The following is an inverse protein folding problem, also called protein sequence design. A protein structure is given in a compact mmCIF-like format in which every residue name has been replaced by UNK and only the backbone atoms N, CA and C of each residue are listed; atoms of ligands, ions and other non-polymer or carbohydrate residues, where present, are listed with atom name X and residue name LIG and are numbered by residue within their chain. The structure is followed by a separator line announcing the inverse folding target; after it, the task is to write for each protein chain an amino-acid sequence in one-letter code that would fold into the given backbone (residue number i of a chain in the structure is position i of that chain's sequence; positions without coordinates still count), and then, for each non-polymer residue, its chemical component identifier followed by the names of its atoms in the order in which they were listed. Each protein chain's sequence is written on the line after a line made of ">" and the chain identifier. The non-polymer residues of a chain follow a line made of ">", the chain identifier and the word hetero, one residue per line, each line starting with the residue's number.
data_IF_717706782835
#
_entry.id   IF_717706782835
#
_cell.length_a   1.000
_cell.length_b   1.000
_cell.length_c   1.000
_cell.angle_alpha   90.00
_cell.angle_beta   90.00
_cell.angle_gamma   90.00
#
_symmetry.space_group_name_H-M   'P 1'
#
loop_
_entity.id
_entity.type
_entity.pdbx_description
1 polymer ?
#
# COMPACT_ATOMS: atom_id res chain seq x y z
N UNK A 1 -21.26 25.97 38.47
CA UNK A 1 -19.72 25.02 38.51
C UNK A 1 -19.74 24.16 36.90
N UNK A 2 -19.53 25.29 35.51
CA UNK A 2 -19.64 24.49 34.50
C UNK A 2 -18.03 24.78 33.64
N UNK A 3 -17.29 23.87 33.80
CA UNK A 3 -15.98 23.63 33.02
C UNK A 3 -15.94 22.48 32.68
N UNK A 4 -16.48 21.56 32.39
CA UNK A 4 -16.00 20.44 31.93
C UNK A 4 -15.19 20.42 30.37
N UNK A 5 -13.80 20.90 30.78
CA UNK A 5 -13.02 20.88 29.59
C UNK A 5 -13.51 20.59 28.33
N UNK A 6 -13.56 21.30 27.40
CA UNK A 6 -13.28 21.86 25.76
C UNK A 6 -12.31 20.91 25.50
N UNK A 7 -11.66 19.71 25.39
CA UNK A 7 -10.89 18.96 24.65
C UNK A 7 -10.46 19.04 23.68
N UNK A 8 -9.39 20.23 23.49
CA UNK A 8 -9.26 21.04 21.87
C UNK A 8 -9.69 19.86 21.14
N UNK A 9 -10.66 19.45 20.28
CA UNK A 9 -10.66 18.39 19.09
C UNK A 9 -9.38 19.11 18.22
N UNK A 10 -8.64 18.40 17.38
CA UNK A 10 -7.29 19.09 16.49
C UNK A 10 -8.16 19.10 15.67
N UNK A 11 -7.72 20.30 15.01
CA UNK A 11 -8.50 20.92 14.08
C UNK A 11 -8.10 19.77 12.60
N UNK A 12 -9.58 19.89 11.76
CA UNK A 12 -9.09 18.74 10.43
C UNK A 12 -7.69 19.22 10.05
N UNK A 13 -7.32 20.48 9.56
CA UNK A 13 -5.79 20.25 9.13
C UNK A 13 -5.11 19.51 9.35
N UNK A 14 -4.85 19.30 11.04
CA UNK A 14 -3.96 18.36 11.63
C UNK A 14 -4.19 17.58 11.22
N UNK A 15 -5.30 17.07 11.98
CA UNK A 15 -5.68 15.63 11.49
C UNK A 15 -5.18 15.04 10.48
N UNK A 16 -5.73 15.38 9.52
CA UNK A 16 -5.55 15.28 8.28
C UNK A 16 -3.86 15.00 7.92
N UNK A 17 -3.14 16.20 8.07
CA UNK A 17 -1.57 16.19 7.66
C UNK A 17 -0.73 14.88 8.79
N UNK A 18 -1.33 15.01 9.83
CA UNK A 18 -0.62 13.53 10.84
C UNK A 18 -0.94 12.44 10.27
N UNK A 19 -2.29 12.50 9.23
CA UNK A 19 -2.30 11.00 8.74
C UNK A 19 -1.71 10.59 7.40
N UNK A 20 -1.51 12.08 6.47
CA UNK A 20 -0.60 11.43 5.79
C UNK A 20 0.90 11.52 5.66
N UNK A 21 1.13 12.05 6.79
CA UNK A 21 2.52 11.58 7.05
C UNK A 21 3.01 10.01 7.53
N UNK A 22 1.87 10.10 8.81
CA UNK A 22 1.71 8.68 9.49
C UNK A 22 1.81 7.49 8.14
N UNK A 23 0.89 7.95 7.17
CA UNK A 23 0.64 7.00 5.91
C UNK A 23 1.72 6.83 5.11
N UNK A 24 2.39 8.21 4.77
CA UNK A 24 3.50 8.02 3.86
C UNK A 24 5.02 7.21 5.41
N UNK A 25 4.81 7.33 6.29
CA UNK A 25 5.93 6.80 7.04
C UNK A 25 5.67 5.44 6.79
N UNK A 26 4.40 4.61 7.06
CA UNK A 26 4.14 3.56 6.97
C UNK A 26 4.74 2.64 5.69
N UNK A 27 4.27 3.70 4.86
CA UNK A 27 4.43 3.11 3.33
C UNK A 27 5.56 3.04 2.89
N UNK A 28 6.53 4.21 3.56
CA UNK A 28 8.40 3.63 3.30
C UNK A 28 8.96 2.69 4.05
N UNK A 29 7.50 1.63 4.72
CA UNK A 29 8.30 0.30 5.21
C UNK A 29 8.71 -0.59 4.02
N UNK A 30 9.71 -0.64 3.91
CA UNK A 30 10.58 -1.77 2.41
C UNK A 30 10.04 -3.07 2.78
N UNK A 31 9.02 -3.64 2.77
CA UNK A 31 8.52 -4.89 3.65
C UNK A 31 9.43 -5.89 2.71
N UNK A 32 9.57 -5.75 1.24
CA UNK A 32 10.31 -7.05 0.69
C UNK A 32 11.93 -6.71 0.91
N UNK A 33 12.51 -5.70 1.34
CA UNK A 33 13.90 -5.70 2.17
C UNK A 33 13.98 -6.62 3.33
N UNK A 34 13.01 -6.24 4.51
CA UNK A 34 12.91 -6.68 5.24
C UNK A 34 13.01 -8.44 5.27
N UNK A 35 11.96 -8.92 4.68
CA UNK A 35 11.62 -10.43 4.47
C UNK A 35 13.03 -10.79 3.87
N UNK A 36 13.45 -10.45 2.65
CA UNK A 36 14.65 -10.87 2.30
C UNK A 36 15.83 -10.72 3.29
N UNK A 37 16.00 -9.93 4.23
CA UNK A 37 17.27 -10.17 5.40
C UNK A 37 17.03 -10.82 6.68
N UNK A 38 15.44 -10.65 6.55
CA UNK A 38 14.98 -11.87 8.03
C UNK A 38 14.77 -13.01 7.84
N UNK A 39 15.16 -13.77 6.08
CA UNK A 39 15.39 -14.87 5.76
C UNK A 39 16.86 -15.16 5.01
N UNK A 40 17.69 -14.44 5.65
CA UNK A 40 19.18 -14.70 4.71
C UNK A 40 19.38 -14.73 3.67
N UNK A 41 18.58 -14.03 2.49
CA UNK A 41 18.19 -14.08 0.99
C UNK A 41 19.03 -12.95 0.60
N UNK A 42 19.06 -13.17 -1.03
CA UNK A 42 20.02 -11.97 -1.43
C UNK A 42 19.25 -10.62 -1.25
N UNK A 43 19.91 -9.38 -1.22
CA UNK A 43 19.19 -7.99 -1.63
C UNK A 43 18.37 -7.96 -2.90
N UNK A 44 17.51 -7.59 -2.85
CA UNK A 44 16.63 -7.69 -3.88
C UNK A 44 16.31 -6.57 -5.14
N UNK A 45 17.51 -5.43 -4.37
CA UNK A 45 17.78 -4.31 -4.85
C UNK A 45 19.23 -4.77 -5.68
N UNK A 46 19.91 -5.55 -5.55
CA UNK A 46 20.59 -6.43 -6.46
C UNK A 46 20.19 -7.66 -7.08
N UNK A 47 19.38 -8.32 -7.04
CA UNK A 47 18.89 -9.17 -7.58
C UNK A 47 18.16 -9.43 -8.34
N UNK A 48 18.23 -9.88 -9.28
CA UNK A 48 16.58 -10.06 -10.29
C UNK A 48 16.32 -8.95 -10.84
N UNK A 49 15.04 -8.53 -10.90
CA UNK A 49 14.43 -7.08 -11.55
C UNK A 49 14.44 -5.95 -10.56
N UNK A 50 15.92 -6.24 -9.69
CA UNK A 50 16.31 -5.08 -9.02
C UNK A 50 15.08 -4.46 -8.20
N UNK A 51 14.27 -4.48 -8.29
CA UNK A 51 12.94 -4.14 -7.56
C UNK A 51 12.49 -4.99 -5.96
N UNK A 52 11.84 -4.16 -5.13
CA UNK A 52 11.68 -4.62 -3.78
C UNK A 52 10.27 -5.25 -3.37
N UNK A 53 9.25 -5.53 -4.63
CA UNK A 53 8.27 -5.45 -4.75
C UNK A 53 7.88 -7.08 -4.89
N UNK A 54 6.77 -7.74 -4.24
CA UNK A 54 6.51 -8.72 -4.47
C UNK A 54 6.94 -10.27 -5.22
N UNK A 55 6.62 -9.65 -7.11
CA UNK A 55 7.40 -10.74 -7.72
C UNK A 55 8.84 -10.74 -8.02
N UNK A 56 9.75 -9.41 -7.40
CA UNK A 56 11.00 -9.97 -7.10
C UNK A 56 11.66 -10.66 -6.01
N UNK A 57 10.97 -10.04 -5.01
CA UNK A 57 11.23 -10.94 -3.70
C UNK A 57 10.78 -12.80 -3.85
N UNK A 58 9.71 -12.72 -4.70
CA UNK A 58 9.26 -14.20 -5.00
C UNK A 58 10.47 -14.94 -5.61
N UNK A 59 11.03 -14.21 -6.63
CA UNK A 59 12.21 -15.23 -7.04
C UNK A 59 13.25 -14.83 -6.58
N UNK A 60 13.46 -13.63 -5.38
CA UNK A 60 14.82 -14.07 -4.89
C UNK A 60 14.59 -14.66 -3.53
N UNK A 61 14.06 -14.52 -2.59
CA UNK A 61 13.56 -14.85 -1.83
C UNK A 61 12.89 -16.35 -1.14
N UNK A 62 12.41 -16.84 -2.52
CA UNK A 62 11.35 -17.88 -2.69
C UNK A 62 9.76 -17.21 -2.20
N UNK A 63 8.88 -18.40 -2.16
CA UNK A 63 7.68 -18.48 -2.35
C UNK A 63 7.40 -17.56 -0.98
N UNK A 64 7.85 -17.82 0.12
CA UNK A 64 7.85 -17.56 1.64
C UNK A 64 7.69 -16.26 1.94
N UNK A 65 8.74 -15.40 0.91
CA UNK A 65 9.40 -14.33 1.02
C UNK A 65 8.17 -13.04 0.41
N UNK A 66 8.05 -13.84 -0.46
CA UNK A 66 7.31 -13.20 -2.09
C UNK A 66 5.64 -13.26 -0.86
N UNK A 67 5.44 -14.21 -0.97
CA UNK A 67 4.17 -14.05 -0.01
C UNK A 67 3.90 -13.25 0.90
N UNK A 68 4.80 -12.87 2.26
CA UNK A 68 5.25 -12.22 3.28
C UNK A 68 5.02 -10.65 2.66
N UNK A 69 5.62 -10.54 2.07
CA UNK A 69 6.18 -8.86 1.17
C UNK A 69 4.85 -8.78 0.49
N UNK A 70 3.78 -9.43 -0.29
CA UNK A 70 2.57 -8.83 -0.71
C UNK A 70 1.72 -8.96 0.21
N UNK A 71 1.96 -9.67 1.27
CA UNK A 71 0.98 -9.11 2.60
C UNK A 71 1.51 -7.88 3.18
N UNK A 72 2.46 -7.78 3.52
CA UNK A 72 3.17 -6.42 4.35
C UNK A 72 2.72 -5.02 3.52
N UNK A 73 2.70 -5.35 1.70
CA UNK A 73 2.88 -4.36 1.19
C UNK A 73 1.41 -3.60 0.34
N UNK A 74 0.43 -5.01 0.75
CA UNK A 74 -1.01 -4.82 0.86
C UNK A 74 -1.70 -4.65 1.76
N UNK A 75 -0.96 -4.87 3.44
CA UNK A 75 -1.79 -4.52 4.49
C UNK A 75 -1.39 -3.33 4.71
N UNK A 76 -0.46 -2.58 4.51
CA UNK A 76 -0.09 -1.23 4.33
C UNK A 76 -0.98 -0.74 4.21
N UNK A 77 -1.29 -0.20 3.08
CA UNK A 77 -2.32 -0.04 2.16
C UNK A 77 -3.63 0.04 2.52
N UNK A 78 -4.29 -1.44 2.84
CA UNK A 78 -5.62 -1.67 3.39
C UNK A 78 -5.67 -1.20 4.85
N UNK A 79 -4.44 -0.84 5.70
CA UNK A 79 -4.82 -0.42 7.23
C UNK A 79 -4.78 1.17 6.63
N UNK A 80 -4.17 1.76 5.66
CA UNK A 80 -4.24 3.64 5.40
C UNK A 80 -6.04 3.74 5.27
N UNK A 81 -6.14 2.68 3.72
CA UNK A 81 -7.85 2.66 3.19
C UNK A 81 -8.93 2.46 4.31
N UNK A 82 -8.39 1.62 5.10
CA UNK A 82 -9.57 1.38 6.17
C UNK A 82 -10.08 2.22 7.54
N UNK A 83 -8.92 2.40 8.03
CA UNK A 83 -8.69 3.52 8.81
C UNK A 83 -9.73 5.00 7.84
N UNK A 84 -9.22 4.93 6.58
CA UNK A 84 -9.76 6.37 6.06
C UNK A 84 -11.49 5.59 5.66
N UNK A 85 -11.80 4.63 5.59
CA UNK A 85 -13.48 4.21 5.76
C UNK A 85 -14.23 4.25 7.14
N UNK A 86 -13.83 4.32 8.32
CA UNK A 86 -14.50 4.97 9.31
C UNK A 86 -14.83 6.51 9.50
N UNK A 87 -14.61 6.96 8.65
CA UNK A 87 -15.28 8.35 8.42
C UNK A 87 -14.89 9.05 9.40
N UNK A 88 -13.88 8.72 9.82
CA UNK A 88 -13.05 9.89 11.65
C UNK A 88 -12.50 11.19 10.13
N UNK A 89 -11.98 11.27 9.17
CA UNK A 89 -11.34 12.28 8.21
C UNK A 89 -12.39 12.49 6.95
N UNK A 90 -12.71 13.46 6.99
CA UNK A 90 -13.22 13.43 5.30
C UNK A 90 -13.17 13.00 4.28
N UNK A 91 -13.65 12.51 3.33
CA UNK A 91 -13.32 11.47 2.39
C UNK A 91 -12.53 11.75 1.45
N UNK A 92 -12.18 13.41 1.01
CA UNK A 92 -11.24 13.57 0.14
C UNK A 92 -9.70 13.39 0.79
N UNK A 93 -9.87 13.49 2.43
CA UNK A 93 -8.22 13.64 2.95
C UNK A 93 -8.10 12.09 3.14
N UNK A 94 -8.97 10.87 3.16
CA UNK A 94 -9.05 9.41 2.96
C UNK A 94 -8.23 9.38 1.92
N UNK A 95 -8.51 10.00 0.65
CA UNK A 95 -8.19 9.04 -0.46
C UNK A 95 -6.56 10.08 -0.72
N UNK A 96 -6.14 11.53 0.24
CA UNK A 96 -5.10 11.83 0.20
C UNK A 96 -3.90 10.83 1.26
N UNK A 97 -4.52 10.45 2.62
CA UNK A 97 -3.79 8.94 3.15
C UNK A 97 -3.45 8.09 2.44
N UNK A 98 -4.64 7.55 1.26
CA UNK A 98 -4.28 6.54 0.75
C UNK A 98 -3.01 6.85 -0.28
N UNK A 99 -2.73 7.51 -0.91
CA UNK A 99 -2.03 8.46 -1.84
C UNK A 99 -0.71 8.59 -1.30
N UNK A 100 -0.40 9.33 0.00
CA UNK A 100 0.33 8.92 0.93
C UNK A 100 1.15 7.94 0.88
N UNK A 101 0.24 6.86 1.56
CA UNK A 101 0.97 5.86 1.40
C UNK A 101 1.70 5.06 0.53
N UNK A 102 1.29 5.03 -0.49
CA UNK A 102 1.40 4.52 -2.06
C UNK A 102 2.68 5.64 -2.16
N UNK A 103 2.50 6.99 -2.23
CA UNK A 103 4.28 7.49 -2.14
C UNK A 103 4.79 7.25 -1.69
N UNK A 104 4.65 6.70 -0.13
CA UNK A 104 6.15 6.34 0.19
C UNK A 104 6.48 4.82 0.28
N UNK A 105 5.58 4.13 -0.22
CA UNK A 105 6.06 3.39 -1.01
C UNK A 105 6.93 3.21 -2.35
N UNK A 106 6.34 3.89 -3.07
CA UNK A 106 7.19 4.57 -4.55
C UNK A 106 8.35 5.39 -4.20
N UNK A 107 8.26 6.04 -3.05
CA UNK A 107 9.64 7.11 -2.80
C UNK A 107 9.95 6.78 -0.97
N UNK A 108 10.24 5.70 -0.72
CA UNK A 108 10.59 5.48 0.49
C UNK A 108 11.85 6.38 1.14
N UNK A 109 11.29 7.12 2.06
CA UNK A 109 12.51 7.85 2.60
C UNK A 109 13.54 7.23 3.48
N UNK A 110 12.98 5.40 3.79
CA UNK A 110 14.19 4.57 4.18
C UNK A 110 14.91 4.17 3.25
N UNK A 111 14.60 4.35 1.97
CA UNK A 111 15.45 3.95 1.20
C UNK A 111 15.71 4.73 -0.34
N UNK A 112 16.12 6.44 0.57
CA UNK A 112 16.72 7.35 -0.42
C UNK A 112 15.61 7.20 -1.21
N UNK A 113 14.58 7.09 -1.16
CA UNK A 113 13.16 8.00 -1.57
C UNK A 113 13.46 6.73 -3.51
N UNK A 114 14.05 5.29 -3.63
CA UNK A 114 13.75 4.58 -4.34
C UNK A 114 13.07 3.02 -4.06
N UNK A 115 12.25 3.45 -4.22
CA UNK A 115 11.00 2.14 -4.09
C UNK A 115 11.01 1.24 -4.77
N UNK A 116 9.90 0.76 -4.30
CA UNK A 116 9.00 -0.42 -5.35
C UNK A 116 7.86 0.44 -6.38
N UNK A 117 6.92 -0.24 -7.09
CA UNK A 117 5.69 -0.02 -7.82
C UNK A 117 4.78 0.75 -7.52
N UNK A 118 4.20 0.39 -6.08
CA UNK A 118 3.01 0.91 -5.17
C UNK A 118 1.97 -0.50 -5.49
N UNK A 119 1.92 -0.99 -6.46
CA UNK A 119 0.40 -1.81 -6.98
C UNK A 119 0.09 -2.56 -5.97
N UNK A 120 0.59 -3.37 -5.02
CA UNK A 120 0.10 -3.98 -3.79
C UNK A 120 -0.60 -3.10 -2.92
N UNK A 121 0.60 -1.94 -2.45
CA UNK A 121 -0.28 -0.50 -1.33
C UNK A 121 -1.35 -0.23 -2.14
N UNK A 122 -1.42 0.18 -3.93
CA UNK A 122 -2.73 0.89 -4.31
C UNK A 122 -3.82 -0.05 -4.21
N UNK A 123 -3.93 -1.48 -4.62
CA UNK A 123 -5.09 -2.30 -3.96
C UNK A 123 -5.62 -2.42 -3.12
N UNK A 124 -4.33 -2.98 -2.02
CA UNK A 124 -4.70 -2.82 -0.31
C UNK A 124 -5.40 -1.68 -0.04
N UNK A 125 -4.91 -0.03 -0.22
CA UNK A 125 -5.74 0.78 -0.33
C UNK A 125 -7.42 1.24 -0.40
N UNK A 126 -7.02 0.54 -1.81
CA UNK A 126 -8.99 0.45 -2.53
C UNK A 126 -9.74 -0.38 -1.77
N UNK A 127 -9.32 -1.84 -1.26
CA UNK A 127 -9.42 -3.22 -0.52
C UNK A 127 -9.94 -2.32 0.72
N UNK A 128 -8.92 -1.22 1.34
CA UNK A 128 -9.26 -1.36 2.46
C UNK A 128 -10.44 0.03 2.91
N UNK A 129 -10.99 0.57 1.74
CA UNK A 129 -11.90 1.83 1.50
C UNK A 129 -12.69 1.54 1.10
N UNK A 130 -12.68 0.34 0.05
CA UNK A 130 -14.68 0.29 -0.64
C UNK A 130 -13.77 -1.62 -0.62
N UNK A 131 -14.03 -2.34 -0.02
CA UNK A 131 -14.05 -3.98 -0.01
C UNK A 131 -14.44 -4.14 -0.57
N UNK A 132 -15.79 -4.48 -1.59
CA UNK A 132 -16.05 -5.07 -2.90
C UNK A 132 -15.33 -4.83 -4.20
N UNK A 133 -14.91 -3.52 -4.01
CA UNK A 133 -14.21 -2.90 -5.26
C UNK A 133 -12.54 -3.72 -5.15
N UNK A 134 -12.00 -3.26 -3.64
CA UNK A 134 -10.55 -3.76 -3.83
C UNK A 134 -10.74 -5.76 -4.08
N UNK A 135 -11.47 -6.48 -3.60
CA UNK A 135 -11.21 -7.72 -3.86
C UNK A 135 -11.34 -7.93 -5.70
N UNK A 136 -12.39 -7.36 -6.10
CA UNK A 136 -12.53 -7.85 -7.80
C UNK A 136 -11.22 -7.33 -8.43
N UNK A 137 -10.73 -5.75 -7.82
CA UNK A 137 -9.59 -5.36 -8.67
C UNK A 137 -8.23 -6.52 -8.16
N UNK A 138 -8.33 -6.88 -6.77
CA UNK A 138 -7.22 -8.00 -6.57
C UNK A 138 -7.47 -9.34 -7.17
N UNK A 139 -8.40 -9.90 -7.35
CA UNK A 139 -8.90 -10.90 -8.34
C UNK A 139 -8.42 -10.63 -9.78
N UNK A 140 -8.58 -9.53 -10.53
CA UNK A 140 -8.22 -9.37 -11.61
C UNK A 140 -6.52 -8.97 -11.88
N UNK A 141 -6.06 -8.57 -10.53
CA UNK A 141 -4.60 -8.35 -10.71
C UNK A 141 -3.87 -9.73 -10.78
N UNK A 142 -4.46 -10.78 -9.87
CA UNK A 142 -3.92 -11.98 -9.70
C UNK A 142 -4.03 -12.93 -10.66
N UNK A 143 -5.24 -12.88 -11.74
CA UNK A 143 -5.17 -13.66 -12.71
C UNK A 143 -4.55 -12.98 -14.12
N UNK A 144 -4.13 -11.77 -13.98
CA UNK A 144 -3.14 -10.99 -14.90
C UNK A 144 -2.20 -11.81 -14.63
N UNK A 145 -1.59 -11.62 -13.28
CA UNK A 145 -0.35 -11.92 -12.89
C UNK A 145 -0.06 -13.01 -13.29
N UNK A 146 -0.80 -14.34 -12.70
CA UNK A 146 -0.96 -15.86 -13.03
C UNK A 146 -1.11 -16.03 -14.48
N UNK A 147 -1.82 -15.35 -15.45
CA UNK A 147 -1.79 -15.46 -16.82
C UNK A 147 -0.22 -15.04 -17.29
N UNK A 148 0.11 -13.68 -17.39
CA UNK A 148 1.00 -13.07 -18.20
C UNK A 148 2.10 -13.16 -17.90
N UNK A 149 2.36 -13.59 -16.13
CA UNK A 149 3.57 -13.50 -15.48
C UNK A 149 4.44 -11.92 -15.54
N UNK A 150 3.16 -10.75 -15.34
CA UNK A 150 3.68 -9.27 -15.35
C UNK A 150 2.57 -8.76 -14.35
N UNK A 151 3.53 -8.42 -13.38
CA UNK A 151 2.68 -7.94 -11.96
C UNK A 151 2.23 -6.28 -12.52
N UNK A 152 3.09 -5.94 -13.37
CA UNK A 152 2.72 -4.00 -13.62
C UNK A 152 1.19 -4.41 -14.96
N UNK A 153 1.43 -5.22 -15.74
CA UNK A 153 0.67 -5.77 -16.70
C UNK A 153 -0.76 -6.08 -15.95
N UNK A 154 -0.69 -6.73 -14.87
CA UNK A 154 -1.94 -6.78 -13.82
C UNK A 154 -2.37 -5.38 -13.29
N UNK A 155 -1.37 -4.34 -12.64
CA UNK A 155 -2.03 -3.19 -12.28
C UNK A 155 -2.50 -2.06 -13.42
N UNK A 156 -1.95 -2.55 -14.51
CA UNK A 156 -2.76 -1.59 -15.47
C UNK A 156 -4.65 -2.32 -15.74
N UNK A 157 -3.82 -3.64 -16.02
CA UNK A 157 -5.57 -4.00 -16.08
C UNK A 157 -6.95 -4.16 -14.91
N UNK A 158 -5.95 -4.25 -13.61
CA UNK A 158 -6.86 -4.05 -12.45
C UNK A 158 -7.33 -2.36 -12.43
N UNK A 159 -6.16 -1.45 -12.69
CA UNK A 159 -6.99 -0.13 -12.66
C UNK A 159 -7.69 0.43 -13.89
N UNK A 160 -7.44 -0.04 -14.97
CA UNK A 160 -8.35 0.07 -15.91
C UNK A 160 -9.74 -0.21 -16.11
N UNK A 161 -10.05 -1.34 -15.47
CA UNK A 161 -11.42 -1.69 -14.93
C UNK A 161 -12.50 -1.39 -13.77
N UNK A 162 -11.78 -0.05 -13.30
CA UNK A 162 -12.12 0.95 -12.77
C UNK A 162 -13.42 1.46 -12.77
N UNK A 163 -13.42 2.11 -13.91
CA UNK A 163 -14.75 2.73 -14.19
C UNK A 163 -15.67 1.54 -14.63
N UNK A 164 -16.12 0.32 -14.90
CA UNK A 164 -16.64 -0.30 -15.21
C UNK A 164 -17.46 -1.09 -13.71
N UNK A 165 -16.46 -0.62 -12.95
CA UNK A 165 -16.75 -1.70 -11.79
C UNK A 165 -16.99 -0.36 -10.64
N UNK A 166 -16.61 0.77 -10.93
CA UNK A 166 -16.95 1.79 -9.78
C UNK A 166 -18.19 2.56 -9.77
N UNK A 167 -19.29 1.82 -9.85
CA UNK A 167 -20.80 2.51 -9.88
C UNK A 167 -21.31 2.19 -8.31
#
# INVERSE_FOLDING_TARGET
>A
MARIASASAMSPEILVSLSCLGAYLLGSIPFGLVFSRLFGAPDPRQAGSRNIGFTNVLRVCGKKGGILTLAGDLGKGWLVGWFGSLGLIPNLWALLAVLSVVLGHLFPVFLRFHGGKGVATGLGGILGIHFPMGLILLAIWVVTVVVWKYSSGGAIMAFAALPLIGW
#
